data_IF_462690914031
#
_entry.id   IF_462690914031
#
_cell.length_a   1.000
_cell.length_b   1.000
_cell.length_c   1.000
_cell.angle_alpha   90.00
_cell.angle_beta   90.00
_cell.angle_gamma   90.00
#
_symmetry.space_group_name_H-M   'P 1'
#
loop_
_entity.id
_entity.type
_entity.pdbx_description
1 polymer ?
#
# COMPACT_ATOMS: atom_id res chain seq x y z
N UNK A 1 7.56 -29.14 -47.91
CA UNK A 1 7.92 -29.94 -47.42
C UNK A 1 9.06 -29.79 -46.46
N UNK A 2 8.92 -29.65 -45.19
CA UNK A 2 9.97 -29.66 -44.39
C UNK A 2 9.33 -29.81 -42.88
N UNK A 3 9.46 -31.02 -42.30
CA UNK A 3 8.77 -31.45 -41.13
C UNK A 3 9.65 -31.15 -39.98
N UNK A 4 9.03 -31.29 -38.60
CA UNK A 4 10.12 -31.27 -37.19
C UNK A 4 10.12 -29.81 -36.77
N UNK A 5 9.34 -29.75 -35.57
CA UNK A 5 9.03 -30.95 -34.14
C UNK A 5 9.73 -30.23 -33.30
N UNK A 6 9.04 -30.44 -31.86
CA UNK A 6 9.71 -30.42 -30.74
C UNK A 6 9.76 -29.26 -29.74
N UNK A 7 8.95 -28.79 -29.41
CA UNK A 7 8.32 -29.05 -27.80
C UNK A 7 9.50 -28.32 -26.64
N UNK A 8 8.50 -27.69 -25.56
CA UNK A 8 8.53 -27.30 -24.26
C UNK A 8 9.62 -26.48 -24.32
N UNK A 9 9.05 -24.99 -23.67
CA UNK A 9 9.91 -25.33 -22.08
C UNK A 9 8.66 -24.02 -21.76
N UNK A 10 8.15 -24.45 -20.61
CA UNK A 10 7.62 -23.36 -19.52
C UNK A 10 8.31 -23.02 -18.33
N UNK A 11 8.15 -21.62 -17.65
CA UNK A 11 8.65 -21.63 -16.40
C UNK A 11 8.38 -20.25 -15.90
N UNK A 12 7.08 -20.20 -15.59
CA UNK A 12 6.76 -19.96 -14.08
C UNK A 12 7.04 -17.86 -13.39
N UNK A 13 6.23 -17.01 -13.29
CA UNK A 13 6.48 -15.73 -12.99
C UNK A 13 6.48 -15.74 -11.56
N UNK A 14 6.29 -14.77 -10.32
CA UNK A 14 6.22 -15.09 -9.02
C UNK A 14 5.21 -13.69 -8.40
N UNK A 15 4.27 -13.95 -7.67
CA UNK A 15 2.92 -13.57 -7.19
C UNK A 15 3.09 -12.01 -6.69
N UNK A 16 2.72 -10.99 -6.84
CA UNK A 16 2.81 -10.39 -6.13
C UNK A 16 1.53 -9.85 -5.43
N UNK A 17 2.00 -10.77 -4.04
CA UNK A 17 1.45 -10.67 -2.67
C UNK A 17 0.80 -9.04 -2.57
N UNK A 18 -0.38 -8.65 -2.60
CA UNK A 18 -0.83 -7.55 -2.45
C UNK A 18 -0.56 -7.12 -0.84
N UNK A 19 0.68 -6.42 -0.91
CA UNK A 19 1.32 -5.54 0.46
C UNK A 19 -0.12 -4.42 0.63
N UNK A 20 -0.93 -4.92 1.37
CA UNK A 20 -1.40 -3.66 2.50
C UNK A 20 -0.92 -2.31 2.62
N UNK A 21 -0.02 -1.87 1.97
CA UNK A 21 0.84 -0.81 1.80
C UNK A 21 0.44 -0.36 3.35
N UNK A 22 1.72 -0.85 4.04
CA UNK A 22 1.85 -0.44 5.46
C UNK A 22 1.91 1.12 5.57
N UNK A 23 0.48 2.27 6.07
CA UNK A 23 0.48 3.29 6.19
C UNK A 23 1.47 4.05 7.05
N UNK A 24 2.64 4.51 6.47
CA UNK A 24 3.28 5.73 7.31
C UNK A 24 3.00 5.78 8.78
N UNK A 25 3.04 5.05 9.54
CA UNK A 25 2.86 5.18 11.37
C UNK A 25 3.50 6.46 11.79
N UNK A 26 2.45 7.41 11.49
CA UNK A 26 3.11 8.66 12.80
C UNK A 26 3.81 8.03 13.96
N UNK A 27 4.73 9.13 14.55
CA UNK A 27 5.02 9.12 16.00
C UNK A 27 4.38 9.54 17.01
N UNK A 28 4.16 9.13 17.85
CA UNK A 28 3.29 9.67 18.96
C UNK A 28 4.22 9.96 20.22
N UNK A 29 3.95 11.34 20.73
CA UNK A 29 4.55 11.49 22.02
C UNK A 29 3.37 11.19 22.76
N UNK A 30 3.96 11.33 24.14
CA UNK A 30 2.91 11.07 25.47
C UNK A 30 1.77 12.68 25.61
N UNK A 31 2.47 13.46 25.22
CA UNK A 31 1.62 14.62 25.15
C UNK A 31 0.43 14.61 24.55
N UNK A 32 0.87 14.19 23.53
CA UNK A 32 -0.31 14.04 22.32
C UNK A 32 -1.42 13.19 23.07
N UNK A 33 -1.30 12.42 23.80
CA UNK A 33 -2.14 11.30 24.38
C UNK A 33 -3.02 11.69 25.15
N UNK A 34 -2.02 12.59 26.27
CA UNK A 34 -2.64 13.06 27.68
C UNK A 34 -3.42 14.26 27.37
N UNK A 35 -3.58 14.89 26.31
CA UNK A 35 -4.11 16.48 25.72
C UNK A 35 -5.68 15.18 25.31
N UNK A 36 -5.50 14.17 24.91
CA UNK A 36 -6.39 13.83 23.88
C UNK A 36 -7.58 13.05 25.36
N UNK A 37 -6.60 12.13 26.29
CA UNK A 37 -7.02 12.15 28.06
C UNK A 37 -7.60 12.59 28.54
N UNK A 38 -7.25 14.02 28.62
CA UNK A 38 -7.48 14.98 29.45
C UNK A 38 -9.18 15.70 28.81
N UNK A 39 -9.47 15.33 27.42
CA UNK A 39 -11.05 15.49 27.00
C UNK A 39 -11.79 14.28 27.32
N UNK A 40 -11.21 13.27 26.74
CA UNK A 40 -11.94 12.03 26.59
C UNK A 40 -11.28 10.59 27.76
N UNK A 41 -11.93 10.83 28.88
CA UNK A 41 -11.01 10.01 30.60
C UNK A 41 -11.76 8.43 30.09
N UNK A 42 -12.98 8.54 29.35
CA UNK A 42 -13.21 7.23 29.10
C UNK A 42 -12.46 6.10 27.95
N UNK A 43 -11.86 7.23 27.00
CA UNK A 43 -11.34 6.31 25.79
C UNK A 43 -9.97 5.74 26.28
N UNK A 44 -9.58 4.73 26.10
CA UNK A 44 -8.73 4.27 26.68
C UNK A 44 -7.25 4.28 25.70
N UNK A 45 -6.26 4.38 26.39
CA UNK A 45 -5.00 4.97 26.24
C UNK A 45 -4.24 4.47 24.80
N UNK A 46 -4.79 2.97 24.69
CA UNK A 46 -4.38 2.26 23.82
C UNK A 46 -5.20 2.26 21.99
N UNK A 47 -6.62 3.04 22.41
CA UNK A 47 -7.04 3.53 21.28
C UNK A 47 -6.46 4.50 20.64
N UNK A 48 -6.28 5.71 21.55
CA UNK A 48 -5.92 7.23 21.16
C UNK A 48 -4.37 6.88 20.74
N UNK A 49 -3.71 6.16 20.98
CA UNK A 49 -2.37 5.69 20.22
C UNK A 49 -2.67 5.06 18.94
N UNK A 50 -3.27 4.27 18.74
CA UNK A 50 -3.52 3.57 17.22
C UNK A 50 -4.16 4.41 16.62
N UNK A 51 -4.89 5.52 17.11
CA UNK A 51 -5.81 6.77 15.99
C UNK A 51 -4.76 7.60 15.74
N UNK A 52 -3.78 8.28 16.87
CA UNK A 52 -2.52 8.83 16.17
C UNK A 52 -1.67 8.45 15.67
N UNK A 53 -1.50 7.29 16.34
CA UNK A 53 -0.49 6.67 14.78
C UNK A 53 -0.72 6.69 13.28
N UNK A 54 -2.56 6.40 12.91
CA UNK A 54 -2.60 6.84 11.65
C UNK A 54 -3.12 8.13 11.38
N UNK A 55 -3.27 9.05 12.40
CA UNK A 55 -3.95 10.19 11.80
C UNK A 55 -2.41 11.39 11.66
N UNK A 56 -2.06 11.49 13.42
CA UNK A 56 -0.43 12.10 13.22
C UNK A 56 -0.83 13.00 14.06
N UNK A 57 -2.21 13.32 14.08
CA UNK A 57 -2.57 15.01 14.46
C UNK A 57 -3.96 14.44 15.87
N UNK A 58 -3.98 15.55 17.19
CA UNK A 58 -4.27 15.37 17.64
C UNK A 58 -5.85 15.98 17.66
N UNK A 59 -6.05 17.30 16.89
CA UNK A 59 -7.78 17.83 16.32
C UNK A 59 -8.06 16.27 15.92
N UNK A 60 -7.35 16.07 14.72
CA UNK A 60 -8.04 14.75 13.97
C UNK A 60 -8.60 13.77 14.55
N UNK A 61 -7.80 13.09 15.52
CA UNK A 61 -8.17 11.99 16.22
C UNK A 61 -9.38 12.58 17.83
N UNK A 62 -9.50 14.16 18.30
CA UNK A 62 -11.02 14.35 18.56
C UNK A 62 -11.58 14.68 17.80
N UNK A 63 -11.83 15.00 16.16
CA UNK A 63 -12.67 14.85 15.51
C UNK A 63 -13.30 13.66 15.30
N UNK A 64 -12.35 12.37 15.49
CA UNK A 64 -13.13 11.23 15.06
C UNK A 64 -13.78 10.83 16.22
N UNK A 65 -13.42 10.86 17.54
CA UNK A 65 -13.53 10.21 18.56
C UNK A 65 -14.79 11.11 19.29
N UNK A 66 -15.28 12.04 18.42
CA UNK A 66 -16.70 12.97 18.59
C UNK A 66 -17.42 12.22 17.76
N UNK A 67 -17.17 11.55 16.87
CA UNK A 67 -18.06 11.33 15.23
C UNK A 67 -18.10 9.88 15.90
N UNK A 68 -17.84 9.06 16.16
CA UNK A 68 -17.76 7.96 16.43
C UNK A 68 -18.40 7.34 17.85
N UNK A 69 -18.52 8.42 18.51
CA UNK A 69 -18.38 7.92 20.57
C UNK A 69 -17.56 7.41 21.06
N UNK A 70 -16.27 7.51 20.28
CA UNK A 70 -15.11 6.48 20.58
C UNK A 70 -14.14 6.35 19.42
N UNK A 71 -13.10 6.01 19.91
CA UNK A 71 -11.57 4.98 18.87
C UNK A 71 -11.83 3.84 18.79
N UNK A 72 -11.48 3.48 17.24
CA UNK A 72 -11.17 2.38 16.82
C UNK A 72 -10.24 1.33 17.84
N UNK A 73 -10.69 0.18 18.81
CA UNK A 73 -9.64 -0.28 19.54
C UNK A 73 -8.70 -0.87 18.78
N UNK A 74 -7.03 -0.75 18.51
CA UNK A 74 -6.50 -1.89 17.53
C UNK A 74 -6.94 -3.37 17.76
N UNK A 75 -6.46 -3.99 16.71
CA UNK A 75 -6.30 -5.55 17.08
C UNK A 75 -4.99 -5.86 17.99
N UNK A 76 -5.91 -6.65 18.71
CA UNK A 76 -4.47 -6.75 19.68
C UNK A 76 -3.42 -7.35 19.20
N UNK A 77 -2.41 -6.92 19.93
CA UNK A 77 -1.25 -7.45 18.92
C UNK A 77 -0.68 -8.44 19.84
N UNK A 78 -0.96 -10.07 19.69
CA UNK A 78 -0.37 -11.08 19.70
C UNK A 78 1.02 -10.11 20.38
N UNK A 79 1.83 -11.01 21.45
CA UNK A 79 3.23 -10.47 21.99
C UNK A 79 4.01 -11.07 20.59
N UNK A 80 4.87 -10.21 20.22
CA UNK A 80 6.20 -10.44 19.66
C UNK A 80 7.16 -10.45 20.18
N UNK A 81 7.69 -11.95 20.83
CA UNK A 81 8.74 -12.08 22.05
C UNK A 81 10.19 -11.09 20.98
N UNK A 82 10.20 -9.77 21.46
CA UNK A 82 11.57 -9.38 21.04
C UNK A 82 12.75 -9.96 21.64
N UNK A 83 13.29 -10.93 21.24
CA UNK A 83 14.87 -11.11 21.69
C UNK A 83 15.73 -10.86 21.30
N UNK A 84 15.99 -9.81 21.94
CA UNK A 84 17.46 -9.14 21.82
C UNK A 84 18.71 -9.99 21.45
N UNK A 85 18.99 -10.36 20.77
CA UNK A 85 20.55 -11.03 20.20
C UNK A 85 21.74 -10.56 19.46
N UNK A 86 22.35 -10.25 19.94
CA UNK A 86 23.60 -9.41 19.23
C UNK A 86 24.22 -10.03 17.86
N UNK A 87 24.77 -8.81 17.26
CA UNK A 87 25.71 -8.78 16.12
C UNK A 87 25.94 -10.36 15.98
N UNK A 88 25.51 -10.99 14.62
CA UNK A 88 26.95 -11.58 13.95
C UNK A 88 26.22 -11.71 12.36
N UNK A 89 27.01 -11.52 11.33
CA UNK A 89 26.82 -12.15 10.42
C UNK A 89 26.63 -12.66 9.75
N UNK A 90 24.96 -13.16 8.58
CA UNK A 90 25.23 -13.96 7.82
C UNK A 90 23.83 -14.16 6.62
N UNK A 91 24.28 -14.00 5.03
CA UNK A 91 22.79 -14.35 4.71
C UNK A 91 21.98 -15.98 4.88
N UNK A 92 20.72 -15.19 5.48
CA UNK A 92 19.77 -16.42 4.83
C UNK A 92 18.16 -16.21 4.62
N UNK A 93 18.27 -16.36 3.13
CA UNK A 93 17.18 -15.71 3.06
C UNK A 93 15.70 -16.71 3.06
N UNK A 94 14.78 -16.73 4.29
CA UNK A 94 14.01 -17.79 4.54
C UNK A 94 12.91 -17.52 2.96
N UNK A 95 13.19 -18.83 2.35
CA UNK A 95 12.24 -18.75 1.26
C UNK A 95 10.57 -18.80 1.52
N UNK A 96 9.99 -18.07 1.59
CA UNK A 96 8.34 -18.57 1.71
C UNK A 96 7.65 -18.50 -0.01
N UNK A 97 7.45 -19.45 0.01
CA UNK A 97 6.97 -20.01 -1.53
C UNK A 97 6.36 -18.76 -2.07
N UNK A 98 6.19 -17.74 -2.81
CA UNK A 98 5.41 -16.66 -3.81
C UNK A 98 5.50 -17.44 -5.20
N UNK A 99 4.19 -17.91 -5.57
CA UNK A 99 2.90 -17.94 -7.11
C UNK A 99 2.93 -16.93 -8.19
N UNK A 100 3.99 -16.67 -8.66
CA UNK A 100 3.69 -15.98 -9.86
C UNK A 100 2.23 -15.34 -10.39
N UNK A 101 2.56 -13.82 -10.60
CA UNK A 101 1.06 -13.57 -11.53
C UNK A 101 1.56 -13.84 -13.17
N UNK A 102 0.38 -13.94 -13.62
CA UNK A 102 0.70 -14.37 -14.96
C UNK A 102 0.82 -13.54 -16.47
N UNK A 103 0.61 -12.36 -16.05
CA UNK A 103 1.21 -11.41 -17.26
C UNK A 103 2.68 -11.05 -16.99
N UNK A 104 3.34 -11.15 -18.42
CA UNK A 104 4.40 -10.88 -18.95
C UNK A 104 4.77 -9.38 -18.74
N UNK A 105 3.97 -8.42 -19.34
CA UNK A 105 4.37 -7.16 -19.57
C UNK A 105 2.89 -6.35 -18.96
N UNK A 106 3.18 -5.40 -18.52
CA UNK A 106 2.42 -4.10 -17.77
C UNK A 106 1.15 -3.59 -18.58
N UNK A 107 1.14 -3.86 -20.10
CA UNK A 107 0.12 -3.23 -21.13
C UNK A 107 -0.34 -4.76 -20.94
N UNK A 108 -0.16 -5.66 -21.12
CA UNK A 108 -1.54 -6.76 -20.65
C UNK A 108 -1.86 -6.82 -19.65
N UNK A 109 -1.12 -6.80 -18.30
CA UNK A 109 -2.11 -6.14 -17.31
C UNK A 109 -3.22 -5.22 -16.96
N UNK A 110 -2.95 -4.64 -17.41
CA UNK A 110 -3.82 -3.24 -18.05
C UNK A 110 -4.75 -3.21 -19.14
N UNK A 111 -4.52 -4.07 -20.37
CA UNK A 111 -5.32 -3.66 -21.30
C UNK A 111 -4.97 -2.33 -22.31
N UNK A 112 -3.66 -1.83 -22.31
CA UNK A 112 -3.70 -0.62 -22.71
C UNK A 112 -3.62 -0.80 -24.10
N UNK A 113 -4.06 0.00 -24.86
CA UNK A 113 -4.11 0.07 -26.54
C UNK A 113 -2.96 0.75 -26.84
N UNK A 114 -1.91 0.20 -27.32
CA UNK A 114 -0.49 0.69 -27.16
C UNK A 114 -0.71 1.70 -29.01
N UNK A 115 -1.26 1.34 -29.81
CA UNK A 115 -1.46 1.60 -30.76
C UNK A 115 -2.64 3.12 -30.69
N UNK A 116 -3.17 2.98 -30.02
CA UNK A 116 -3.95 4.37 -29.78
C UNK A 116 -3.64 5.18 -28.64
N UNK A 117 -2.39 5.48 -27.96
CA UNK A 117 -2.11 5.81 -26.69
C UNK A 117 -0.71 6.32 -26.96
N UNK A 118 -0.39 6.34 -28.36
CA UNK A 118 1.35 7.20 -28.45
C UNK A 118 0.95 8.38 -27.99
N UNK A 119 -0.30 9.26 -28.26
CA UNK A 119 -0.02 10.81 -28.30
C UNK A 119 -0.85 11.25 -27.22
N UNK A 120 -0.83 10.72 -25.75
CA UNK A 120 -1.47 11.11 -24.92
C UNK A 120 -0.40 12.15 -23.96
N UNK A 121 -0.83 13.41 -24.07
CA UNK A 121 -0.20 14.50 -23.56
C UNK A 121 0.27 14.20 -21.95
N UNK A 122 0.88 14.64 -21.49
CA UNK A 122 1.11 14.28 -19.67
C UNK A 122 0.28 14.84 -18.87
N UNK A 123 -0.63 13.68 -18.27
CA UNK A 123 -2.12 14.06 -17.54
C UNK A 123 -1.28 15.49 -15.90
N UNK A 124 -2.17 16.42 -15.98
CA UNK A 124 -1.70 17.51 -15.53
C UNK A 124 -1.54 16.73 -13.43
N UNK A 125 -0.27 16.97 -13.32
CA UNK A 125 -0.56 16.49 -11.62
C UNK A 125 -1.10 17.09 -10.21
N UNK A 126 -2.43 17.31 -10.80
CA UNK A 126 -3.67 17.45 -10.11
C UNK A 126 -4.54 16.71 -9.68
N UNK A 127 -5.20 17.08 -8.54
CA UNK A 127 -6.40 15.64 -7.81
C UNK A 127 -7.71 16.72 -8.11
N UNK A 128 -7.81 16.12 -8.88
CA UNK A 128 -9.86 16.51 -9.20
C UNK A 128 -10.71 16.12 -7.70
N UNK A 129 -11.63 16.93 -7.65
CA UNK A 129 -12.18 16.63 -6.59
C UNK A 129 -13.50 16.09 -6.72
N UNK A 130 -14.24 15.69 -7.83
CA UNK A 130 -14.93 14.57 -8.31
C UNK A 130 -14.17 13.60 -8.39
N UNK A 131 -14.51 12.27 -7.76
CA UNK A 131 -14.31 11.09 -7.87
C UNK A 131 -14.38 10.71 -9.13
N UNK A 132 -15.21 10.22 -10.41
CA UNK A 132 -15.10 9.96 -11.36
C UNK A 132 -13.96 10.82 -12.31
N UNK A 133 -14.38 11.91 -12.36
CA UNK A 133 -12.59 12.68 -13.24
C UNK A 133 -10.95 12.29 -12.51
N UNK A 134 -11.18 12.07 -10.84
CA UNK A 134 -10.12 11.71 -10.24
C UNK A 134 -9.70 9.87 -10.77
N UNK A 135 -10.57 9.25 -10.84
CA UNK A 135 -10.62 7.95 -11.62
C UNK A 135 -10.03 7.76 -12.88
N UNK A 136 -10.30 8.30 -13.74
CA UNK A 136 -10.05 8.68 -15.26
C UNK A 136 -8.19 9.38 -15.42
N UNK A 137 -8.39 10.39 -14.44
CA UNK A 137 -6.94 10.92 -14.69
C UNK A 137 -6.11 9.97 -13.95
N UNK A 138 -6.28 9.28 -12.56
CA UNK A 138 -5.38 8.36 -12.17
C UNK A 138 -5.38 7.28 -13.27
N UNK A 139 -5.98 6.59 -14.33
CA UNK A 139 -5.87 5.94 -15.22
C UNK A 139 -5.29 6.20 -16.38
N UNK A 140 -5.09 7.23 -16.67
CA UNK A 140 -4.65 8.27 -17.76
C UNK A 140 -2.82 8.27 -17.28
N UNK A 141 -3.05 8.91 -16.18
CA UNK A 141 -1.19 8.47 -16.00
C UNK A 141 -0.98 7.50 -15.56
N UNK A 142 -1.38 6.47 -14.93
CA UNK A 142 -0.62 4.86 -15.00
C UNK A 142 -0.53 4.50 -16.33
N UNK A 143 -1.36 4.73 -17.21
CA UNK A 143 -0.89 4.13 -18.98
C UNK A 143 0.21 5.07 -19.51
N UNK A 144 0.00 6.43 -19.39
CA UNK A 144 0.85 7.30 -19.30
C UNK A 144 2.03 6.78 -18.97
N UNK A 145 2.65 6.23 -17.68
CA UNK A 145 3.96 6.22 -17.08
C UNK A 145 4.31 4.55 -17.61
N UNK A 146 3.68 3.73 -17.92
CA UNK A 146 3.65 2.24 -18.70
C UNK A 146 4.25 2.29 -19.78
N UNK A 147 3.61 3.43 -20.40
CA UNK A 147 4.17 3.72 -21.97
C UNK A 147 5.50 4.58 -21.68
N UNK A 148 5.75 5.32 -21.03
CA UNK A 148 7.37 5.71 -21.07
C UNK A 148 8.16 4.78 -20.81
N UNK A 149 8.33 4.11 -19.59
CA UNK A 149 8.72 2.88 -19.04
C UNK A 149 8.98 2.01 -20.15
N UNK A 150 8.20 2.07 -21.12
CA UNK A 150 8.59 1.07 -22.74
C UNK A 150 9.56 1.78 -23.79
N UNK A 151 9.39 2.79 -23.26
CA UNK A 151 10.28 3.59 -24.58
C UNK A 151 12.06 3.92 -24.05
#
# INVERSE_FOLDING_TARGET
MWLGGNQSNQQHQRPSQRQTARRPQHRVTPQMIETVRAMFPDIPIAAIQADLQRTGSVETTVDNALRDGGLPLPPSASPSTNTAASNNSNNASSSSARKTPSHVNLVQRYKIDVDHSENTEEPPKTWESNPDKRQEMLRKRKEFMVLQARK
#
